data_IF_562172151871
#
_entry.id   IF_562172151871
#
_cell.length_a   1.000
_cell.length_b   1.000
_cell.length_c   1.000
_cell.angle_alpha   90.00
_cell.angle_beta   90.00
_cell.angle_gamma   90.00
#
_symmetry.space_group_name_H-M   'P 1'
#
loop_
_entity.id
_entity.type
_entity.pdbx_description
1 polymer ?
#
# COMPACT_ATOMS: atom_id res chain seq x y z
N UNK A 1 57.30 -0.63 13.95
CA UNK A 1 56.43 -0.70 15.02
C UNK A 1 56.37 -2.06 15.67
N UNK A 2 56.78 -2.45 16.72
CA UNK A 2 56.43 -3.70 17.58
C UNK A 2 55.87 -4.44 16.98
N UNK A 3 56.06 -5.70 16.97
CA UNK A 3 55.23 -7.03 16.47
C UNK A 3 54.28 -7.19 17.68
N UNK A 4 53.74 -6.82 18.71
CA UNK A 4 53.04 -6.54 19.95
C UNK A 4 51.84 -6.10 19.51
N UNK A 5 52.61 -4.41 19.30
CA UNK A 5 51.73 -3.24 19.04
C UNK A 5 50.64 -3.54 17.73
N UNK A 6 51.55 -3.97 16.66
CA UNK A 6 50.34 -4.46 15.78
C UNK A 6 49.61 -5.84 15.87
N UNK A 7 49.56 -6.72 16.33
CA UNK A 7 48.22 -7.82 16.99
C UNK A 7 47.43 -7.18 17.91
N UNK A 8 47.77 -5.80 18.47
CA UNK A 8 46.64 -5.44 19.35
C UNK A 8 46.12 -4.64 18.39
N UNK A 9 46.27 -3.74 17.53
CA UNK A 9 45.89 -3.08 16.48
C UNK A 9 44.62 -3.97 15.59
N UNK A 10 45.52 -5.24 15.12
CA UNK A 10 44.48 -5.97 14.53
C UNK A 10 43.48 -6.46 15.31
N UNK A 11 43.34 -6.87 17.05
CA UNK A 11 42.48 -7.23 17.23
C UNK A 11 41.37 -6.68 17.37
N UNK A 12 41.87 -5.08 17.79
CA UNK A 12 40.92 -4.00 17.86
C UNK A 12 40.12 -3.52 16.65
N UNK A 13 40.67 -4.04 15.67
CA UNK A 13 39.83 -3.45 13.82
C UNK A 13 39.07 -4.82 13.91
N UNK A 14 39.63 -6.16 14.00
CA UNK A 14 38.69 -7.54 14.73
C UNK A 14 37.18 -7.17 15.61
N UNK A 15 37.47 -6.76 16.59
CA UNK A 15 36.57 -6.59 17.45
C UNK A 15 35.37 -4.90 16.81
N UNK A 16 35.98 -3.92 16.20
CA UNK A 16 35.23 -3.01 15.37
C UNK A 16 34.74 -3.26 14.55
N UNK A 17 35.26 -4.38 13.63
CA UNK A 17 34.11 -5.24 12.24
C UNK A 17 33.02 -6.20 13.06
N UNK A 18 33.35 -6.51 14.24
CA UNK A 18 32.21 -7.65 14.88
C UNK A 18 31.19 -6.75 15.01
N UNK A 19 31.16 -5.95 15.80
CA UNK A 19 30.43 -5.28 16.56
C UNK A 19 29.95 -4.12 15.46
N UNK A 20 30.55 -3.76 14.28
CA UNK A 20 29.67 -3.40 12.86
C UNK A 20 28.81 -4.29 12.24
N UNK A 21 29.06 -5.45 11.94
CA UNK A 21 28.02 -6.75 11.76
C UNK A 21 27.12 -6.69 12.70
N UNK A 22 27.10 -6.57 13.64
CA UNK A 22 26.31 -7.28 14.99
C UNK A 22 25.28 -5.66 14.70
N UNK A 23 25.26 -4.87 14.39
CA UNK A 23 25.11 -3.46 14.52
C UNK A 23 24.41 -3.56 12.86
N UNK A 24 24.81 -3.87 11.82
CA UNK A 24 24.20 -3.86 10.60
C UNK A 24 22.89 -5.13 10.47
N UNK A 25 23.34 -6.50 11.66
CA UNK A 25 22.63 -7.34 11.32
C UNK A 25 21.05 -7.15 12.24
N UNK A 26 21.37 -6.36 13.77
CA UNK A 26 20.16 -6.00 14.60
C UNK A 26 19.92 -4.64 13.61
N UNK A 27 19.91 -4.20 12.71
CA UNK A 27 19.34 -3.21 12.30
C UNK A 27 17.98 -3.36 11.31
N UNK A 28 18.68 -4.16 10.61
CA UNK A 28 17.98 -5.27 9.34
C UNK A 28 17.09 -6.21 10.30
N UNK A 29 17.10 -6.64 11.04
CA UNK A 29 16.72 -7.68 11.76
C UNK A 29 15.44 -6.86 12.61
N UNK A 30 15.40 -5.34 13.07
CA UNK A 30 14.54 -4.75 13.99
C UNK A 30 13.65 -4.17 12.75
N UNK A 31 14.50 -3.52 11.67
CA UNK A 31 13.90 -3.04 10.69
C UNK A 31 12.59 -3.83 9.69
N UNK A 32 12.83 -5.12 9.65
CA UNK A 32 12.18 -6.11 9.21
C UNK A 32 11.03 -6.82 9.73
N UNK A 33 11.42 -6.64 10.99
CA UNK A 33 10.10 -7.13 12.00
C UNK A 33 9.02 -5.60 12.27
N UNK A 34 9.57 -4.31 12.27
CA UNK A 34 8.66 -2.52 12.20
C UNK A 34 8.17 -2.51 10.92
N UNK A 35 8.64 -3.39 9.65
CA UNK A 35 8.05 -3.44 8.46
C UNK A 35 6.80 -4.30 8.60
N UNK A 36 6.68 -5.51 8.74
CA UNK A 36 6.11 -6.45 9.21
C UNK A 36 5.08 -6.64 9.92
N UNK A 37 5.30 -5.87 11.27
CA UNK A 37 4.16 -5.16 11.99
C UNK A 37 3.13 -3.99 11.20
N UNK A 38 3.87 -3.00 10.50
CA UNK A 38 3.24 -2.47 9.91
C UNK A 38 2.22 -2.93 8.48
N UNK A 39 2.80 -3.74 7.99
CA UNK A 39 1.97 -5.15 7.00
C UNK A 39 0.88 -5.41 7.01
N UNK A 40 0.59 -5.97 8.08
CA UNK A 40 -0.06 -6.75 9.30
C UNK A 40 -1.02 -5.98 9.56
N UNK A 41 -1.28 -4.70 10.01
CA UNK A 41 -1.99 -3.10 9.86
C UNK A 41 -2.32 -2.92 8.71
N UNK A 42 -1.53 -2.37 7.80
CA UNK A 42 -1.81 -2.05 6.64
C UNK A 42 -3.01 -3.19 5.84
N UNK A 43 -2.94 -4.24 5.77
CA UNK A 43 -3.84 -5.68 5.60
C UNK A 43 -4.84 -5.87 6.01
N UNK A 44 -5.28 -4.99 7.32
CA UNK A 44 -6.07 -5.28 7.46
C UNK A 44 -6.77 -6.73 9.07
N UNK A 45 -4.99 -7.00 9.25
CA UNK A 45 -5.25 -7.83 10.41
C UNK A 45 -4.06 -7.02 11.62
N UNK A 46 -4.96 -6.24 12.22
CA UNK A 46 -4.53 -5.25 13.39
C UNK A 46 -4.60 -6.38 14.44
N UNK A 47 -5.02 -7.73 14.78
CA UNK A 47 -4.75 -8.43 15.65
C UNK A 47 -2.93 -9.15 15.63
N UNK A 48 -3.20 -9.47 14.44
CA UNK A 48 -1.82 -10.03 13.96
C UNK A 48 -0.53 -9.26 14.35
N UNK A 49 -0.44 -7.99 13.59
CA UNK A 49 0.25 -6.64 14.23
C UNK A 49 0.43 -6.50 16.13
N UNK A 50 -0.45 -6.90 16.69
CA UNK A 50 -0.28 -6.26 17.88
C UNK A 50 0.15 -7.46 18.69
N UNK A 51 -0.02 -9.10 18.30
CA UNK A 51 0.72 -10.38 18.47
C UNK A 51 2.19 -10.04 18.50
N UNK A 52 2.70 -9.43 17.23
CA UNK A 52 3.85 -9.57 16.59
C UNK A 52 4.87 -8.30 17.97
N UNK A 53 3.90 -7.07 18.07
CA UNK A 53 4.26 -6.28 18.83
C UNK A 53 4.59 -6.97 20.57
N UNK A 54 3.78 -7.83 20.86
CA UNK A 54 3.91 -8.54 21.98
C UNK A 54 5.01 -9.34 22.09
N UNK A 55 5.41 -9.73 20.95
CA UNK A 55 6.58 -10.89 21.27
C UNK A 55 7.88 -9.45 20.66
N UNK A 56 7.60 -8.87 20.08
CA UNK A 56 8.61 -7.70 19.81
C UNK A 56 8.62 -6.47 20.82
N UNK A 57 8.32 -6.08 21.69
CA UNK A 57 8.23 -5.18 23.22
C UNK A 57 9.43 -3.87 23.11
N UNK A 58 10.14 -3.95 22.39
CA UNK A 58 11.38 -3.34 21.62
C UNK A 58 12.29 -3.82 21.16
N UNK A 59 13.10 -2.92 20.35
CA UNK A 59 14.16 -3.40 19.39
C UNK A 59 15.49 -2.29 20.17
N UNK A 60 16.56 -3.47 19.44
CA UNK A 60 17.67 -3.10 19.84
C UNK A 60 18.38 -1.87 19.41
N UNK A 61 17.71 -1.52 17.78
CA UNK A 61 18.29 0.08 16.90
C UNK A 61 17.93 0.96 17.90
N UNK A 62 18.30 1.70 18.88
CA UNK A 62 17.55 3.29 19.01
C UNK A 62 16.76 3.59 18.20
N UNK A 63 17.40 4.39 17.29
CA UNK A 63 16.47 4.87 16.51
C UNK A 63 15.17 4.31 15.91
N UNK A 64 15.68 3.08 15.86
CA UNK A 64 14.25 2.79 15.19
C UNK A 64 13.42 1.86 16.56
N UNK A 65 13.75 1.71 17.52
CA UNK A 65 13.01 1.70 18.95
C UNK A 65 12.47 3.02 19.21
N UNK A 66 12.46 4.38 18.98
CA UNK A 66 12.42 5.49 19.03
C UNK A 66 11.26 5.63 18.28
N UNK A 67 11.57 5.60 17.23
CA UNK A 67 10.24 5.59 16.14
C UNK A 67 9.11 5.02 16.18
N UNK A 68 9.35 3.02 16.93
CA UNK A 68 8.55 2.37 17.17
C UNK A 68 7.50 2.86 18.15
N UNK A 69 8.30 3.39 19.31
CA UNK A 69 7.65 3.57 20.75
C UNK A 69 7.17 4.48 20.56
N UNK A 70 6.78 5.57 19.92
CA UNK A 70 5.75 6.47 19.08
C UNK A 70 4.83 5.92 18.35
N UNK A 71 5.23 4.93 17.22
CA UNK A 71 4.03 4.73 16.88
C UNK A 71 3.25 3.98 17.29
N UNK A 72 3.60 2.93 18.16
CA UNK A 72 2.93 1.97 18.80
C UNK A 72 2.10 2.75 20.67
N UNK A 73 2.49 4.11 20.77
CA UNK A 73 1.53 4.49 21.21
C UNK A 73 0.58 5.14 20.84
N UNK A 74 0.55 5.79 19.87
CA UNK A 74 -0.38 6.16 18.95
C UNK A 74 -1.72 5.03 18.77
N UNK A 75 -0.96 3.74 18.18
CA UNK A 75 -1.21 2.66 18.26
C UNK A 75 -2.58 2.13 19.45
N UNK A 76 -1.60 1.79 20.55
CA UNK A 76 -2.49 1.90 21.71
C UNK A 76 -3.65 2.61 22.05
N UNK A 77 -3.79 3.56 21.81
CA UNK A 77 -4.51 4.78 21.83
C UNK A 77 -5.51 4.76 20.67
N UNK A 78 -5.91 4.23 19.77
CA UNK A 78 -6.44 3.83 18.80
C UNK A 78 -7.20 2.78 18.76
N UNK A 79 -6.13 1.22 19.27
CA UNK A 79 -6.87 -0.14 19.03
C UNK A 79 -6.76 -0.59 19.95
N UNK A 80 -6.02 -0.12 21.28
CA UNK A 80 -5.72 -0.83 22.83
C UNK A 80 -7.00 -0.20 23.80
N UNK A 81 -6.80 1.18 23.84
CA UNK A 81 -7.47 2.23 25.33
C UNK A 81 -8.25 2.54 24.17
N UNK A 82 -8.51 3.25 22.90
CA UNK A 82 -9.75 3.48 22.39
C UNK A 82 -10.17 4.85 23.00
N UNK A 83 -8.72 5.71 23.61
CA UNK A 83 -8.84 6.91 23.88
C UNK A 83 -8.33 8.06 23.01
N UNK A 84 -8.40 7.63 21.43
CA UNK A 84 -7.72 8.33 20.32
C UNK A 84 -8.82 9.45 20.18
N UNK A 85 -8.24 11.00 20.42
CA UNK A 85 -8.92 11.99 20.20
C UNK A 85 -9.03 12.71 18.94
N UNK A 86 -9.57 12.56 18.18
CA UNK A 86 -10.18 13.12 16.81
C UNK A 86 -10.49 14.53 16.34
N UNK A 87 -9.05 14.89 15.82
CA UNK A 87 -9.16 16.75 15.30
C UNK A 87 -10.19 16.61 13.97
N UNK A 88 -11.02 17.77 14.18
CA UNK A 88 -11.49 18.06 12.99
C UNK A 88 -10.49 19.20 12.16
N UNK A 89 -9.53 18.64 11.45
CA UNK A 89 -8.91 19.04 10.13
C UNK A 89 -9.15 19.12 9.15
N UNK A 90 -10.52 18.63 8.26
CA UNK A 90 -11.16 18.87 7.21
C UNK A 90 -11.53 20.12 7.05
N UNK A 91 -12.30 21.06 8.55
CA UNK A 91 -12.72 22.10 8.32
C UNK A 91 -14.03 22.19 7.68
N UNK A 92 -14.60 21.25 7.42
CA UNK A 92 -15.94 20.60 6.62
C UNK A 92 -16.59 19.98 7.85
N UNK A 93 -17.96 19.92 8.61
CA UNK A 93 -18.32 19.19 9.76
C UNK A 93 -18.89 18.15 9.18
N UNK A 94 -19.93 18.04 8.47
CA UNK A 94 -20.28 16.93 7.82
C UNK A 94 -19.02 15.70 7.30
N UNK A 95 -18.79 16.21 6.61
CA UNK A 95 -17.19 15.52 6.00
C UNK A 95 -16.11 14.83 7.25
N UNK A 96 -16.06 15.39 8.13
CA UNK A 96 -15.75 15.54 9.42
C UNK A 96 -16.93 14.10 10.16
N UNK A 97 -17.83 14.63 10.63
CA UNK A 97 -18.24 13.58 11.22
C UNK A 97 -18.65 11.89 10.47
N UNK A 98 -19.07 12.16 8.91
CA UNK A 98 -18.53 10.47 8.05
C UNK A 98 -17.60 9.78 8.31
N UNK A 99 -16.62 10.69 7.83
CA UNK A 99 -15.11 10.11 8.09
C UNK A 99 -14.72 9.62 9.62
N UNK A 100 -15.28 10.40 10.89
CA UNK A 100 -15.43 9.88 11.97
C UNK A 100 -16.16 8.24 12.55
N UNK A 101 -17.39 8.60 11.67
CA UNK A 101 -18.46 6.68 11.60
C UNK A 101 -17.03 5.61 10.92
N UNK A 102 -16.67 6.61 9.83
CA UNK A 102 -15.94 4.94 9.63
C UNK A 102 -14.64 4.74 9.82
N UNK A 103 -13.98 5.48 10.78
CA UNK A 103 -13.00 5.32 11.55
C UNK A 103 -13.03 4.29 12.67
N UNK A 104 -14.66 4.82 13.39
CA UNK A 104 -15.10 4.02 14.57
C UNK A 104 -15.26 2.31 13.44
N UNK A 105 -15.99 2.83 12.65
CA UNK A 105 -16.43 1.32 11.96
C UNK A 105 -15.13 0.66 11.66
N UNK A 106 -13.92 1.12 11.36
CA UNK A 106 -12.66 0.58 10.52
C UNK A 106 -11.93 -0.04 12.33
N UNK A 107 -11.85 0.79 13.58
CA UNK A 107 -11.49 0.09 14.54
C UNK A 107 -11.89 -0.76 14.94
N UNK A 108 -13.36 -1.19 15.30
CA UNK A 108 -13.97 -2.38 15.66
C UNK A 108 -13.86 -3.53 14.54
N UNK A 109 -13.99 -3.32 13.14
CA UNK A 109 -13.75 -4.57 12.10
C UNK A 109 -12.27 -4.89 12.64
N UNK A 110 -11.72 -3.92 12.18
CA UNK A 110 -9.99 -4.54 12.02
C UNK A 110 -9.46 -5.35 13.08
N UNK A 111 -10.09 -5.36 14.52
CA UNK A 111 -10.16 -6.14 15.68
C UNK A 111 -10.80 -7.70 16.18
N UNK A 112 -11.13 -7.83 14.67
CA UNK A 112 -12.03 -9.16 14.80
C UNK A 112 -10.91 -9.92 13.90
N UNK A 113 -11.22 -11.27 14.53
CA UNK A 113 -10.17 -12.71 14.30
C UNK A 113 -10.67 -13.11 12.64
N UNK A 114 -11.80 -13.13 13.00
CA UNK A 114 -12.15 -13.86 11.52
C UNK A 114 -12.80 -13.45 10.80
N UNK A 115 -12.64 -12.85 9.38
CA UNK A 115 -13.03 -12.06 8.67
C UNK A 115 -14.56 -12.77 8.19
N UNK A 116 -15.27 -13.51 8.46
CA UNK A 116 -16.67 -13.84 8.24
C UNK A 116 -17.38 -13.12 9.23
N UNK A 117 -16.99 -12.62 10.33
CA UNK A 117 -17.59 -11.87 11.45
C UNK A 117 -17.87 -10.41 11.19
N UNK A 118 -16.88 -10.25 9.88
CA UNK A 118 -16.69 -8.63 9.36
C UNK A 118 -18.20 -8.08 8.80
N UNK A 119 -18.77 -7.01 9.72
CA UNK A 119 -19.72 -6.61 8.78
C UNK A 119 -19.92 -5.28 8.78
N UNK A 120 -21.06 -4.50 8.03
CA UNK A 120 -21.11 -3.23 7.51
C UNK A 120 -22.51 -2.94 8.21
N UNK A 121 -23.43 -3.86 8.55
CA UNK A 121 -24.96 -3.50 9.56
C UNK A 121 -24.21 -2.02 10.37
N UNK A 122 -23.01 -1.99 11.42
CA UNK A 122 -23.14 -0.87 12.07
C UNK A 122 -23.00 -0.26 11.48
N UNK A 123 -22.35 0.13 10.05
CA UNK A 123 -21.85 1.37 9.08
C UNK A 123 -22.34 1.55 9.02
N UNK A 124 -23.73 0.96 8.21
CA UNK A 124 -24.71 1.72 7.56
C UNK A 124 -26.05 2.04 8.22
N UNK A 125 -26.08 1.66 9.27
CA UNK A 125 -27.07 2.02 10.59
C UNK A 125 -26.70 3.71 11.63
N UNK A 126 -24.97 3.37 11.70
CA UNK A 126 -24.80 4.52 11.77
C UNK A 126 -24.92 5.69 11.18
N UNK A 127 -24.48 5.49 10.32
CA UNK A 127 -24.65 6.38 8.70
C UNK A 127 -26.04 6.96 8.35
N UNK A 128 -27.19 5.94 8.45
CA UNK A 128 -28.80 6.52 8.43
C UNK A 128 -29.04 7.22 9.26
N UNK A 129 -28.36 6.77 10.70
CA UNK A 129 -28.73 7.90 12.03
C UNK A 129 -28.30 9.19 11.99
N UNK A 130 -27.26 9.00 11.63
CA UNK A 130 -26.34 10.01 11.12
C UNK A 130 -27.32 11.49 10.24
N UNK A 131 -27.15 10.44 9.21
CA UNK A 131 -28.07 11.57 7.50
C UNK A 131 -29.26 12.34 8.32
N UNK A 132 -30.12 11.37 9.15
CA UNK A 132 -31.42 11.62 9.25
C UNK A 132 -31.48 12.65 10.84
N UNK A 133 -30.54 12.24 11.32
CA UNK A 133 -30.77 13.51 12.37
C UNK A 133 -30.30 14.78 12.31
N UNK A 134 -29.45 14.82 11.31
CA UNK A 134 -28.98 16.40 10.81
C UNK A 134 -29.13 16.47 9.66
N UNK A 135 -30.72 16.13 9.37
CA UNK A 135 -31.48 16.67 8.01
C UNK A 135 -30.78 16.74 6.92
N UNK A 136 -30.19 15.67 7.01
CA UNK A 136 -28.82 15.74 5.15
C UNK A 136 -29.48 15.18 3.94
N UNK A 137 -30.66 14.47 4.56
CA UNK A 137 -31.22 13.79 3.20
C UNK A 137 -33.25 14.12 3.38
N UNK A 138 -34.03 13.73 2.33
CA UNK A 138 -35.43 13.87 2.36
C UNK A 138 -35.39 12.35 2.04
N UNK A 139 -34.78 11.25 2.01
CA UNK A 139 -35.73 10.01 2.08
C UNK A 139 -35.54 9.73 3.16
N UNK A 140 -36.98 8.65 3.60
CA UNK A 140 -37.09 7.25 4.23
C UNK A 140 -36.29 6.99 5.04
N UNK A 141 -36.52 6.45 6.03
CA UNK A 141 -35.22 5.29 6.77
C UNK A 141 -34.90 4.63 5.70
N UNK A 142 -36.02 3.82 5.39
CA UNK A 142 -35.64 2.54 4.47
C UNK A 142 -35.33 2.43 3.09
N UNK A 143 -35.73 3.66 2.26
CA UNK A 143 -34.95 4.32 1.09
C UNK A 143 -33.12 4.85 1.27
N UNK A 144 -33.05 5.30 2.47
CA UNK A 144 -31.95 5.42 2.93
C UNK A 144 -31.03 4.53 2.98
N UNK A 145 -31.68 3.57 3.86
CA UNK A 145 -30.50 2.31 4.15
C UNK A 145 -30.06 1.70 2.75
N UNK A 146 -30.90 1.48 1.59
CA UNK A 146 -30.68 0.77 0.30
C UNK A 146 -29.71 1.65 -0.31
N UNK A 147 -29.92 3.27 -0.11
CA UNK A 147 -29.73 3.90 -1.16
C UNK A 147 -27.94 3.93 -0.70
N UNK A 148 -27.48 3.64 0.82
CA UNK A 148 -26.30 3.67 1.10
C UNK A 148 -25.41 2.49 1.29
N UNK A 149 -26.09 1.53 1.09
CA UNK A 149 -25.34 0.52 0.85
C UNK A 149 -25.35 0.00 -0.84
N UNK A 150 -25.69 1.07 -1.70
CA UNK A 150 -25.05 1.52 -3.26
C UNK A 150 -24.57 2.61 -3.28
N UNK A 151 -23.85 3.51 -1.89
CA UNK A 151 -23.15 4.61 -1.54
C UNK A 151 -24.40 5.92 -2.59
N UNK A 152 -25.08 5.52 -3.28
CA UNK A 152 -25.72 6.92 -4.24
C UNK A 152 -25.53 8.25 -3.36
N UNK A 153 -26.58 8.11 -2.20
CA UNK A 153 -26.63 9.20 -1.48
C UNK A 153 -25.88 9.65 -0.68
N UNK A 154 -24.92 8.61 0.17
CA UNK A 154 -23.76 9.47 0.42
C UNK A 154 -22.73 9.96 -0.53
N UNK A 155 -22.63 9.54 -1.74
CA UNK A 155 -22.28 10.32 -2.49
C UNK A 155 -22.39 11.56 -2.67
N UNK A 156 -23.56 11.79 -3.30
CA UNK A 156 -24.39 13.23 -3.43
C UNK A 156 -24.01 13.70 -2.42
N UNK A 157 -24.57 13.29 -1.09
CA UNK A 157 -24.30 14.38 -0.06
C UNK A 157 -22.55 14.91 0.03
N UNK A 158 -21.70 13.69 0.00
CA UNK A 158 -20.40 14.22 -0.05
C UNK A 158 -19.89 15.46 -0.92
N UNK A 159 -20.29 14.95 -2.44
CA UNK A 159 -20.00 15.63 -3.63
C UNK A 159 -20.94 17.45 -3.27
N UNK A 160 -22.22 17.29 -2.67
CA UNK A 160 -22.73 18.58 -2.49
C UNK A 160 -21.90 19.56 -1.54
N UNK A 161 -20.99 18.67 -0.38
CA UNK A 161 -20.21 19.86 -0.10
C UNK A 161 -18.55 20.06 -0.28
N UNK A 162 -19.17 19.77 -1.96
CA UNK A 162 -17.91 20.65 -2.69
C UNK A 162 -16.56 19.64 -2.67
N UNK A 163 -16.46 18.43 -1.90
CA UNK A 163 -15.79 17.36 -1.94
C UNK A 163 -15.87 15.95 -3.13
N UNK A 164 -14.75 15.53 -3.41
CA UNK A 164 -14.95 13.93 -4.35
C UNK A 164 -14.84 12.93 -3.64
N UNK A 165 -15.64 12.44 -3.98
CA UNK A 165 -15.07 10.82 -2.92
C UNK A 165 -15.68 9.33 -4.11
N UNK A 166 -14.68 8.27 -3.79
CA UNK A 166 -14.88 6.92 -3.79
C UNK A 166 -15.54 5.83 -3.43
N UNK A 167 -16.03 4.91 -3.04
CA UNK A 167 -16.09 3.90 -2.37
C UNK A 167 -15.63 2.60 -2.71
N UNK A 168 -14.97 1.72 -1.80
CA UNK A 168 -14.90 0.39 -1.90
C UNK A 168 -14.77 -0.67 -1.25
N UNK A 169 -14.88 -2.10 -1.63
CA UNK A 169 -14.61 -2.82 -0.28
C UNK A 169 -13.32 -4.01 -0.61
N UNK A 170 -13.02 -3.59 -0.04
CA UNK A 170 -11.40 -4.43 0.01
C UNK A 170 -10.76 -5.33 1.51
N UNK A 171 -10.83 -6.30 1.34
CA UNK A 171 -10.12 -7.18 2.76
C UNK A 171 -11.28 -7.38 3.87
N UNK A 172 -12.70 -7.18 2.91
CA UNK A 172 -13.88 -7.60 4.02
C UNK A 172 -14.47 -6.31 4.61
N UNK A 173 -13.85 -5.23 4.30
CA UNK A 173 -13.90 -3.82 4.83
C UNK A 173 -14.38 -2.55 3.98
N UNK A 174 -16.02 -1.74 4.31
CA UNK A 174 -16.19 -0.61 3.13
C UNK A 174 -14.96 0.40 3.37
N UNK A 175 -14.09 0.77 2.12
CA UNK A 175 -13.57 1.83 1.94
C UNK A 175 -14.25 3.44 1.47
N UNK A 176 -13.70 4.11 2.20
CA UNK A 176 -13.86 5.87 1.43
C UNK A 176 -12.63 6.63 1.60
N UNK A 177 -12.67 7.06 0.45
CA UNK A 177 -11.41 7.61 0.33
C UNK A 177 -12.71 9.20 -0.38
N UNK A 178 -11.79 10.51 0.07
CA UNK A 178 -12.94 11.68 0.01
C UNK A 178 -11.40 12.80 -0.41
N UNK A 179 -11.23 13.31 -1.13
CA UNK A 179 -10.54 14.61 -1.65
C UNK A 179 -11.11 15.74 -2.14
N UNK A 180 -10.51 16.74 -2.09
CA UNK A 180 -10.74 17.93 -2.48
C UNK A 180 -10.71 18.71 -4.12
N UNK A 181 -9.57 17.95 -4.24
CA UNK A 181 -9.10 18.57 -6.24
C UNK A 181 -8.90 17.28 -6.96
N UNK A 182 -9.07 17.28 -8.32
CA UNK A 182 -8.90 16.47 -8.83
C UNK A 182 -8.51 17.19 -10.30
N UNK A 183 -7.25 16.68 -11.13
CA UNK A 183 -7.23 17.36 -12.57
C UNK A 183 -7.42 15.32 -13.50
N UNK A 184 -8.34 15.81 -14.53
CA UNK A 184 -8.37 14.35 -15.54
C UNK A 184 -7.65 14.28 -16.74
N UNK A 185 -6.68 13.54 -17.41
CA UNK A 185 -6.19 13.47 -18.58
C UNK A 185 -6.57 12.74 -18.95
N UNK A 186 -6.65 12.37 -20.42
CA UNK A 186 -6.73 10.86 -21.26
C UNK A 186 -4.88 10.64 -21.82
N UNK A 187 -4.86 9.63 -21.64
CA UNK A 187 -3.56 8.81 -22.44
C UNK A 187 -3.99 8.12 -23.17
N UNK A 188 -3.03 7.79 -24.63
CA UNK A 188 -3.15 6.71 -25.03
C UNK A 188 -1.94 5.55 -24.61
N UNK A 189 -1.92 4.92 -24.63
CA UNK A 189 -0.68 3.89 -23.39
C UNK A 189 -0.58 2.62 -24.30
N UNK A 190 0.47 2.69 -25.17
CA UNK A 190 0.80 1.62 -25.63
C UNK A 190 1.61 0.64 -25.08
N UNK A 191 0.92 -0.45 -25.61
CA UNK A 191 1.37 -1.85 -24.69
C UNK A 191 2.06 -2.97 -26.00
N UNK A 192 2.59 -3.93 -25.45
CA UNK A 192 3.25 -4.90 -26.22
C UNK A 192 2.18 -5.11 -27.46
N UNK A 193 1.00 -5.45 -27.28
CA UNK A 193 -0.18 -6.38 -28.48
C UNK A 193 -1.25 -5.06 -28.36
N UNK A 194 -1.13 -4.00 -27.55
CA UNK A 194 -2.32 -3.36 -27.36
C UNK A 194 -2.08 -1.88 -26.98
N UNK A 195 -3.08 -0.84 -28.24
CA UNK A 195 -2.84 0.35 -27.49
C UNK A 195 -4.40 0.72 -26.73
N UNK A 196 -4.10 1.12 -25.76
CA UNK A 196 -5.98 2.08 -25.15
C UNK A 196 -5.72 3.15 -24.77
N UNK A 197 -6.70 3.22 -24.87
CA UNK A 197 -7.18 4.80 -24.65
C UNK A 197 -7.53 4.52 -22.73
N UNK A 198 -6.55 5.23 -22.00
CA UNK A 198 -6.53 5.57 -20.20
C UNK A 198 -7.43 6.73 -19.76
N UNK A 199 -7.93 6.82 -19.29
CA UNK A 199 -8.62 8.20 -18.15
C UNK A 199 -7.85 8.55 -16.88
N UNK A 200 -6.86 9.45 -16.55
CA UNK A 200 -6.04 8.90 -15.45
C UNK A 200 -7.19 10.60 -14.47
N UNK A 201 -7.44 10.19 -13.34
CA UNK A 201 -7.97 10.97 -12.42
C UNK A 201 -6.90 11.42 -11.85
N UNK A 202 -5.79 12.40 -11.59
CA UNK A 202 -4.82 12.89 -10.32
C UNK A 202 -5.73 13.46 -9.89
N UNK A 203 -6.05 12.62 -8.15
CA UNK A 203 -6.34 13.13 -7.23
C UNK A 203 -5.24 14.21 -6.03
N UNK A 204 -6.00 14.89 -6.05
CA UNK A 204 -4.80 15.81 -4.59
C UNK A 204 -5.78 16.59 -3.82
N UNK A 205 -4.99 16.04 -2.56
CA UNK A 205 -5.87 16.95 -1.57
C UNK A 205 -6.47 16.09 -0.78
N UNK A 206 -5.80 14.86 -0.60
CA UNK A 206 -6.95 14.16 0.19
C UNK A 206 -7.72 14.40 1.17
N UNK A 207 -8.56 13.73 1.88
CA UNK A 207 -9.29 14.12 3.41
C UNK A 207 -9.14 12.80 3.99
N UNK A 208 -9.25 11.89 3.23
CA UNK A 208 -9.67 10.42 3.89
C UNK A 208 -8.81 9.41 2.97
N UNK A 209 -8.18 8.64 2.90
CA UNK A 209 -7.11 7.63 2.67
C UNK A 209 -7.55 6.11 2.94
N UNK A 210 -8.43 5.86 3.20
CA UNK A 210 -8.91 4.24 3.40
C UNK A 210 -8.36 4.03 4.94
N UNK A 211 -8.67 3.03 5.24
CA UNK A 211 -8.43 1.83 6.37
C UNK A 211 -7.24 1.80 6.96
N UNK A 212 -6.43 1.45 5.60
CA UNK A 212 -5.10 0.90 5.61
C UNK A 212 -3.87 2.37 6.16
N UNK A 213 -4.34 3.46 5.62
CA UNK A 213 -4.05 4.49 5.91
C UNK A 213 -4.35 4.95 7.45
N UNK A 214 -4.97 4.92 7.61
CA UNK A 214 -5.75 5.00 9.71
C UNK A 214 -5.26 3.98 10.34
N UNK A 215 -5.40 2.79 9.80
CA UNK A 215 -4.24 1.90 10.46
C UNK A 215 -2.92 1.78 10.75
N UNK A 216 -2.23 2.46 10.34
CA UNK A 216 -0.84 3.22 9.98
C UNK A 216 -0.69 4.25 10.30
N UNK A 217 -1.25 4.93 10.41
CA UNK A 217 -0.89 6.31 11.22
C UNK A 217 0.03 6.67 9.70
N UNK A 218 -0.75 7.03 8.39
CA UNK A 218 -0.18 7.82 7.09
C UNK A 218 0.98 6.86 6.95
N UNK A 219 1.45 5.84 7.12
CA UNK A 219 2.49 5.17 6.93
C UNK A 219 2.59 4.43 5.46
N UNK A 220 1.07 3.93 5.22
CA UNK A 220 0.42 3.16 4.40
C UNK A 220 -0.68 3.75 3.30
N UNK A 221 -0.46 4.34 2.50
CA UNK A 221 -1.25 5.17 1.36
C UNK A 221 -1.53 4.34 0.23
N UNK A 222 -2.46 4.18 -0.57
CA UNK A 222 -3.15 4.15 -1.82
C UNK A 222 -2.23 4.92 -3.18
N UNK A 223 -1.57 4.45 -3.79
CA UNK A 223 -0.50 4.88 -4.67
C UNK A 223 -1.79 5.51 -5.61
N UNK A 224 -2.32 4.25 -6.33
CA UNK A 224 -3.99 4.87 -7.15
C UNK A 224 -4.39 3.56 -6.90
N UNK A 225 -5.93 3.49 -8.02
CA UNK A 225 -6.51 2.26 -7.89
C UNK A 225 -7.14 2.17 -9.86
N UNK A 226 -7.30 1.19 -10.11
CA UNK A 226 -8.08 1.14 -11.34
C UNK A 226 -9.83 0.66 -11.16
N UNK A 227 -10.22 1.60 -12.43
CA UNK A 227 -11.93 0.86 -12.58
C UNK A 227 -12.11 0.65 -14.14
N UNK A 228 -12.33 -1.04 -14.03
CA UNK A 228 -12.15 -1.76 -15.19
C UNK A 228 -12.87 -1.11 -16.14
N UNK A 229 -14.20 -0.73 -15.69
CA UNK A 229 -15.83 -1.20 -16.58
C UNK A 229 -15.51 0.16 -17.56
N UNK A 230 -14.52 1.62 -17.25
CA UNK A 230 -14.52 2.67 -17.63
C UNK A 230 -13.11 3.04 -18.03
N UNK A 231 -11.97 2.25 -17.98
CA UNK A 231 -10.76 2.28 -18.48
C UNK A 231 -10.11 3.43 -17.68
N UNK A 232 -10.51 3.65 -15.89
CA UNK A 232 -10.05 4.68 -15.58
C UNK A 232 -9.21 4.19 -14.25
N UNK A 233 -8.07 5.09 -14.18
CA UNK A 233 -7.08 5.08 -13.06
C UNK A 233 -7.23 6.33 -12.20
N UNK A 234 -6.88 6.68 -11.20
CA UNK A 234 -7.21 7.00 -9.92
C UNK A 234 -5.83 7.17 -9.18
N UNK A 235 -5.23 8.13 -9.64
CA UNK A 235 -3.78 8.55 -9.42
C UNK A 235 -3.73 9.46 -8.20
N UNK A 236 -3.12 8.87 -7.11
CA UNK A 236 -2.35 9.53 -6.02
C UNK A 236 -1.19 10.75 -6.73
N UNK A 237 -1.19 12.21 -6.84
CA UNK A 237 -0.90 12.86 -7.81
C UNK A 237 0.66 13.66 -6.74
N UNK A 238 0.47 13.47 -5.57
CA UNK A 238 1.94 13.33 -4.57
C UNK A 238 2.66 12.63 -5.13
N UNK A 239 2.43 11.38 -5.15
CA UNK A 239 3.41 10.29 -5.58
C UNK A 239 4.07 9.83 -6.58
N UNK A 240 3.55 11.12 -8.03
CA UNK A 240 4.02 10.72 -9.40
C UNK A 240 4.85 11.88 -9.60
N UNK A 241 5.96 12.42 -10.39
CA UNK A 241 6.48 13.12 -11.04
C UNK A 241 5.74 12.54 -12.69
N UNK A 242 5.40 13.16 -13.04
CA UNK A 242 3.97 13.13 -14.32
C UNK A 242 5.02 13.15 -15.49
N UNK A 243 6.52 13.53 -15.32
CA UNK A 243 7.54 13.47 -16.26
C UNK A 243 8.67 12.36 -16.64
N UNK A 244 8.12 11.34 -15.20
CA UNK A 244 9.49 10.40 -14.79
C UNK A 244 8.82 8.86 -15.55
N UNK A 245 9.93 8.63 -15.78
CA UNK A 245 9.70 6.47 -16.59
C UNK A 245 8.94 6.46 -15.66
N UNK A 246 8.93 6.30 -13.98
CA UNK A 246 8.05 5.79 -12.76
C UNK A 246 6.86 6.27 -13.29
N UNK A 247 6.37 7.10 -13.86
CA UNK A 247 5.16 7.55 -13.85
C UNK A 247 4.32 6.86 -14.67
N UNK A 248 5.04 6.72 -15.92
CA UNK A 248 4.91 6.14 -17.40
C UNK A 248 5.05 4.74 -17.65
N UNK A 249 5.75 4.15 -16.89
CA UNK A 249 6.46 2.52 -16.67
C UNK A 249 5.40 1.70 -15.62
N UNK A 250 5.76 2.31 -14.60
CA UNK A 250 5.25 1.76 -13.23
C UNK A 250 4.16 2.06 -12.71
N UNK A 251 3.32 3.06 -13.12
CA UNK A 251 2.01 3.39 -12.73
C UNK A 251 1.20 3.29 -14.58
N UNK A 252 1.58 4.21 -14.81
CA UNK A 252 0.75 3.88 -16.45
C UNK A 252 0.68 2.66 -17.35
N UNK A 253 1.50 2.26 -17.52
CA UNK A 253 1.24 0.96 -18.46
C UNK A 253 1.46 -0.06 -17.83
N UNK A 254 1.62 -0.32 -16.46
CA UNK A 254 1.70 -1.06 -15.44
C UNK A 254 -0.41 -1.59 -14.70
N UNK A 255 -0.45 -0.27 -14.44
CA UNK A 255 -2.63 -0.30 -14.20
C UNK A 255 -3.01 -0.42 -15.53
N UNK A 256 -2.48 0.19 -16.86
CA UNK A 256 -3.36 -0.09 -18.39
C UNK A 256 -3.30 -1.46 -18.52
N UNK A 257 -1.85 -2.37 -18.19
CA UNK A 257 -2.05 -3.68 -18.56
C UNK A 257 -3.23 -4.56 -17.82
N UNK A 258 -3.68 -4.18 -16.69
CA UNK A 258 -4.99 -4.94 -15.98
C UNK A 258 -6.05 -4.64 -16.41
N UNK A 259 -6.42 -3.85 -17.06
CA UNK A 259 -7.87 -3.56 -18.02
C UNK A 259 -7.46 -4.55 -19.34
N UNK A 260 -6.89 -4.83 -19.91
CA UNK A 260 -6.52 -5.65 -21.24
C UNK A 260 -6.17 -7.05 -20.97
N UNK A 261 -5.77 -7.35 -19.76
CA UNK A 261 -5.75 -8.78 -19.06
C UNK A 261 -7.18 -9.16 -18.72
N UNK A 262 -7.74 -8.32 -17.62
CA UNK A 262 -8.94 -8.73 -17.50
C UNK A 262 -10.23 -9.12 -18.38
N UNK A 263 -10.38 -8.24 -19.24
CA UNK A 263 -10.71 -8.36 -20.52
C UNK A 263 -10.10 -9.30 -21.40
N UNK A 264 -9.05 -9.84 -21.73
CA UNK A 264 -8.84 -11.33 -22.39
C UNK A 264 -9.11 -12.39 -21.39
N UNK A 265 -8.73 -12.60 -19.99
CA UNK A 265 -8.65 -13.48 -19.09
C UNK A 265 -9.13 -13.11 -18.42
N UNK A 266 -10.42 -13.10 -17.71
CA UNK A 266 -11.11 -12.68 -16.54
C UNK A 266 -10.71 -13.50 -15.33
N UNK A 267 -10.27 -14.61 -15.73
CA UNK A 267 -10.16 -15.26 -14.60
C UNK A 267 -8.52 -15.79 -13.71
N UNK A 268 -7.65 -14.81 -14.48
CA UNK A 268 -6.80 -14.39 -13.65
C UNK A 268 -6.47 -14.17 -12.27
N UNK A 269 -5.81 -14.73 -11.11
CA UNK A 269 -5.55 -14.62 -9.96
C UNK A 269 -4.88 -13.24 -10.03
N UNK A 270 -4.92 -12.09 -8.73
CA UNK A 270 -4.03 -11.03 -8.56
C UNK A 270 -2.71 -11.09 -8.54
N UNK A 271 -2.47 -12.25 -8.27
CA UNK A 271 -0.54 -12.69 -8.38
C UNK A 271 -0.14 -12.17 -9.87
N UNK A 272 -0.90 -13.51 -10.75
CA UNK A 272 -1.08 -13.59 -12.05
C UNK A 272 -0.97 -11.98 -12.36
N UNK A 273 -1.61 -11.06 -12.82
CA UNK A 273 -1.80 -9.63 -12.58
C UNK A 273 -1.17 -9.01 -13.04
N UNK A 274 -0.43 -8.97 -11.29
CA UNK A 274 0.57 -8.56 -10.44
C UNK A 274 1.99 -8.80 -11.68
N UNK A 275 1.70 -10.47 -12.18
CA UNK A 275 3.52 -10.42 -12.36
C UNK A 275 3.31 -10.04 -13.64
N UNK A 276 2.28 -10.10 -14.06
CA UNK A 276 2.40 -9.21 -15.71
C UNK A 276 2.63 -8.00 -15.91
N UNK A 277 1.98 -7.41 -14.86
CA UNK A 277 2.55 -6.22 -15.19
C UNK A 277 3.50 -5.54 -14.35
N UNK A 278 4.32 -6.16 -13.96
CA UNK A 278 5.73 -6.21 -13.68
C UNK A 278 6.40 -6.47 -14.54
N UNK A 279 6.22 -7.52 -15.43
CA UNK A 279 7.04 -7.86 -16.60
C UNK A 279 6.83 -6.96 -17.78
N UNK A 280 5.74 -5.76 -17.62
CA UNK A 280 5.97 -4.86 -18.73
C UNK A 280 6.59 -3.60 -17.63
N UNK A 281 6.42 -3.58 -16.61
CA UNK A 281 7.78 -2.84 -15.87
C UNK A 281 9.16 -2.65 -16.53
N UNK A 282 9.12 -4.06 -16.57
CA UNK A 282 11.21 -4.33 -16.75
C UNK A 282 11.44 -4.37 -18.14
N UNK A 283 9.91 -4.67 -18.99
CA UNK A 283 10.23 -4.60 -20.57
C UNK A 283 10.64 -3.00 -21.35
N UNK A 284 9.88 -2.25 -20.75
CA UNK A 284 9.77 -0.78 -20.59
C UNK A 284 10.76 0.31 -20.08
N UNK A 285 11.20 -0.27 -18.88
CA UNK A 285 12.55 0.52 -18.10
C UNK A 285 13.72 0.36 -18.49
N UNK A 286 14.34 1.75 -18.36
CA UNK A 286 15.39 2.06 -18.89
C UNK A 286 17.00 2.00 -17.72
N UNK A 287 17.93 2.47 -18.17
CA UNK A 287 18.93 2.88 -17.22
C UNK A 287 18.77 3.64 -15.88
N UNK A 288 17.39 4.69 -16.63
CA UNK A 288 16.92 5.39 -15.23
C UNK A 288 16.20 4.88 -14.31
N UNK A 289 15.83 3.59 -14.45
CA UNK A 289 14.71 3.00 -13.46
C UNK A 289 14.93 1.71 -13.40
N UNK A 290 15.54 1.17 -14.38
CA UNK A 290 15.76 -0.92 -14.44
C UNK A 290 16.20 -0.78 -13.26
N UNK A 291 17.24 -0.75 -12.54
CA UNK A 291 18.04 -1.21 -11.46
C UNK A 291 17.62 -0.85 -9.93
N UNK A 292 17.08 0.23 -10.18
CA UNK A 292 15.79 0.62 -8.97
C UNK A 292 14.60 -0.17 -9.19
N UNK A 293 14.18 -1.03 -9.98
CA UNK A 293 12.91 -1.36 -10.27
C UNK A 293 13.45 -3.03 -9.81
N UNK A 294 14.64 -3.24 -10.07
CA UNK A 294 15.06 -4.77 -9.97
C UNK A 294 15.52 -4.82 -7.90
N UNK A 295 15.75 -3.94 -7.36
CA UNK A 295 16.21 -3.70 -6.10
C UNK A 295 14.48 -3.45 -5.52
N UNK A 296 13.67 -2.84 -5.75
CA UNK A 296 12.50 -2.82 -5.26
C UNK A 296 12.03 -4.24 -5.43
N UNK A 297 11.92 -5.11 -6.54
CA UNK A 297 11.58 -6.74 -6.53
C UNK A 297 12.21 -7.06 -5.54
N UNK A 298 13.28 -7.14 -5.76
CA UNK A 298 14.19 -7.98 -4.44
C UNK A 298 13.91 -7.39 -3.48
N UNK A 299 13.65 -5.98 -2.83
CA UNK A 299 13.10 -6.06 -1.73
C UNK A 299 11.66 -6.27 -1.18
N UNK A 300 11.11 -6.58 -2.08
CA UNK A 300 9.43 -6.89 -1.77
C UNK A 300 9.54 -8.20 -1.71
N UNK A 301 9.95 -9.38 -2.51
CA UNK A 301 9.99 -10.54 -2.80
C UNK A 301 9.76 -11.42 -1.59
N UNK A 302 8.45 -11.71 -1.91
CA UNK A 302 8.32 -12.67 -0.35
C UNK A 302 7.04 -14.52 -0.94
N UNK A 303 7.22 -15.00 -1.23
CA UNK A 303 6.59 -16.55 -1.39
C UNK A 303 5.97 -17.34 -0.06
N UNK A 304 5.47 -16.31 0.78
CA UNK A 304 4.78 -17.04 2.20
C UNK A 304 3.47 -16.91 1.62
N UNK A 305 2.73 -16.38 0.80
CA UNK A 305 1.34 -16.47 1.08
C UNK A 305 0.91 -15.57 -0.63
N UNK A 306 0.35 -16.49 -1.60
CA UNK A 306 -0.01 -16.11 -2.85
C UNK A 306 -0.82 -14.68 -2.58
N UNK A 307 -2.04 -14.99 -1.86
CA UNK A 307 -2.69 -13.67 -1.66
C UNK A 307 -2.11 -12.50 -1.46
N UNK A 308 -0.91 -12.02 -1.17
CA UNK A 308 -0.18 -10.75 -1.03
C UNK A 308 0.11 -10.99 -2.25
N UNK A 309 -0.34 -10.73 -3.36
CA UNK A 309 -0.26 -10.49 -4.32
C UNK A 309 0.90 -10.03 -5.26
N UNK A 310 1.58 -8.59 -4.63
CA UNK A 310 2.93 -7.59 -4.94
C UNK A 310 3.81 -8.48 -4.59
N UNK A 311 4.13 -8.84 -3.63
CA UNK A 311 5.20 -9.79 -3.13
C UNK A 311 5.87 -10.85 -3.30
N UNK A 312 4.22 -11.56 -3.78
CA UNK A 312 4.23 -12.71 -4.46
C UNK A 312 4.80 -12.91 -5.71
N UNK A 313 4.34 -11.84 -6.52
CA UNK A 313 4.57 -11.57 -8.13
C UNK A 313 5.92 -11.08 -8.43
N UNK A 314 6.82 -10.28 -7.24
CA UNK A 314 7.75 -9.82 -7.39
C UNK A 314 9.00 -11.28 -7.23
N UNK A 315 8.63 -12.44 -5.99
CA UNK A 315 9.43 -13.64 -5.88
C UNK A 315 9.80 -13.88 -7.20
N UNK A 316 8.27 -14.24 -7.77
CA UNK A 316 8.20 -15.44 -9.00
C UNK A 316 8.69 -14.86 -10.24
N UNK A 317 8.92 -13.35 -10.31
CA UNK A 317 9.39 -12.72 -11.25
C UNK A 317 11.14 -12.98 -11.29
N UNK A 318 11.90 -12.25 -9.67
CA UNK A 318 12.99 -12.59 -9.81
C UNK A 318 13.34 -14.23 -9.90
N UNK A 319 12.56 -14.74 -9.37
CA UNK A 319 13.10 -16.19 -9.82
C UNK A 319 13.09 -16.74 -11.10
N UNK A 320 12.47 -16.51 -11.38
CA UNK A 320 12.06 -16.72 -13.09
C UNK A 320 13.34 -16.29 -13.47
N UNK A 321 13.32 -14.93 -13.98
CA UNK A 321 14.84 -13.98 -14.62
C UNK A 321 16.26 -14.55 -13.92
N UNK A 322 16.18 -14.97 -12.55
CA UNK A 322 17.20 -15.59 -11.84
C UNK A 322 17.97 -17.01 -12.56
N UNK A 323 16.31 -17.92 -13.11
CA UNK A 323 17.25 -19.09 -14.11
C UNK A 323 18.03 -18.63 -14.91
N UNK A 324 16.93 -17.89 -16.04
CA UNK A 324 17.19 -17.14 -17.49
C UNK A 324 18.50 -16.53 -17.10
N UNK A 325 19.01 -15.92 -16.13
CA UNK A 325 20.01 -14.88 -16.51
C UNK A 325 21.70 -15.22 -15.77
N UNK A 326 21.25 -16.17 -14.94
CA UNK A 326 22.55 -16.58 -13.84
C UNK A 326 22.26 -18.32 -13.85
N UNK A 327 21.37 -18.56 -13.97
CA UNK A 327 20.89 -20.21 -14.17
C UNK A 327 21.29 -20.57 -12.59
N UNK A 328 20.44 -19.47 -11.56
CA UNK A 328 20.16 -19.53 -10.05
C UNK A 328 18.71 -19.83 -9.71
N UNK A 329 18.11 -20.65 -9.13
CA UNK A 329 16.98 -20.26 -8.65
C UNK A 329 16.47 -18.76 -8.09
N UNK A 330 16.93 -18.61 -7.43
CA UNK A 330 16.91 -16.79 -7.11
C UNK A 330 17.89 -15.88 -6.89
N UNK A 331 18.40 -15.14 -7.57
CA UNK A 331 19.91 -14.31 -6.84
C UNK A 331 19.49 -13.11 -6.20
N UNK A 332 19.96 -13.15 -5.32
CA UNK A 332 19.53 -11.94 -4.24
C UNK A 332 20.66 -11.12 -4.29
N UNK A 333 21.93 -11.17 -5.11
CA UNK A 333 22.72 -10.23 -5.01
C UNK A 333 22.74 -9.12 -6.10
N UNK A 334 22.21 -7.97 -5.18
CA UNK A 334 21.81 -6.66 -6.42
C UNK A 334 23.21 -6.50 -7.19
N UNK A 335 24.11 -6.49 -7.09
CA UNK A 335 25.36 -5.93 -7.75
C UNK A 335 25.91 -7.18 -8.92
N UNK A 336 25.13 -8.13 -9.07
CA UNK A 336 24.89 -8.99 -10.00
C UNK A 336 24.15 -8.65 -11.21
N UNK A 337 23.34 -8.10 -10.63
CA UNK A 337 21.84 -7.51 -11.38
C UNK A 337 22.54 -6.14 -12.39
N UNK A 338 23.10 -5.54 -11.74
CA UNK A 338 23.78 -4.05 -12.35
C UNK A 338 24.74 -4.53 -12.81
N UNK A 339 25.51 -5.59 -13.39
CA UNK A 339 26.31 -6.09 -13.98
C UNK A 339 25.64 -6.48 -15.49
N UNK A 340 24.07 -6.59 -15.17
CA UNK A 340 23.83 -7.05 -16.84
C UNK A 340 23.35 -5.24 -17.55
N UNK A 341 23.31 -5.38 -18.75
CA UNK A 341 22.85 -4.45 -19.61
C UNK A 341 21.11 -4.36 -19.34
N UNK A 342 21.09 -3.21 -19.79
CA UNK A 342 19.49 -2.96 -19.56
C UNK A 342 18.34 -4.01 -20.74
N UNK A 343 19.43 -4.14 -21.78
CA UNK A 343 18.97 -5.19 -22.97
C UNK A 343 18.37 -6.34 -23.03
N UNK A 344 19.50 -6.36 -21.61
CA UNK A 344 19.83 -8.23 -21.29
C UNK A 344 18.43 -8.51 -20.13
N UNK A 345 17.91 -7.19 -19.34
CA UNK A 345 16.89 -7.66 -18.28
C UNK A 345 15.89 -7.58 -18.75
N UNK A 346 15.59 -6.45 -20.10
CA UNK A 346 14.37 -6.22 -21.37
C UNK A 346 13.68 -7.66 -21.94
N UNK A 347 14.98 -8.04 -22.27
CA UNK A 347 14.60 -9.39 -23.18
C UNK A 347 14.46 -10.68 -22.56
N UNK A 348 14.98 -11.06 -21.34
CA UNK A 348 14.66 -12.02 -20.55
C UNK A 348 13.31 -12.46 -20.24
#
# INVERSE_FOLDING_TARGET
MKKKTRNIILIILGILACLFLIGKYNFNNDKQTLLKIKTLAANGDVLGAINEMEQNPSFTNIPINIAYKRWKKDFDSRFITKDEVLENTIGNKIIFDISTIYREYWREELLKENPKDKTDTVLYKKLTDYLISNNLTSLSRDSLSKSIRNDSELKRIIENQGFNVDFKFRNGFQELYIWDKQTIKNYEVILPKDTIETKVVFIEQYQIYGYDNYATFGSSQVGGWAIKESATLFCNRQRYDLNSENFEVSYLKHESLHFTDLNKYPNLSSADLEYRAKTIELMYCTEETIYDRILDFLNGANNLDRSYSHPYANYILIGNLSKLLFNSEFESEYDKWKKLSVEEINNA
#
